data_IF_903636252668
#
_entry.id   IF_903636252668
#
_cell.length_a   1.000
_cell.length_b   1.000
_cell.length_c   1.000
_cell.angle_alpha   90.00
_cell.angle_beta   90.00
_cell.angle_gamma   90.00
#
_symmetry.space_group_name_H-M   'P 1'
#
loop_
_entity.id
_entity.type
_entity.pdbx_description
1 polymer ?
#
# COMPACT_ATOMS: atom_id res chain seq x y z
N UNK A 1 9.12 -15.45 27.11
CA UNK A 1 9.98 -15.18 26.32
C UNK A 1 10.19 -13.32 26.51
N UNK A 2 11.69 -13.00 26.58
CA UNK A 2 12.12 -12.00 26.69
C UNK A 2 11.42 -10.88 25.67
N UNK A 3 10.49 -10.05 25.60
CA UNK A 3 10.61 -8.98 25.20
C UNK A 3 11.53 -8.21 24.29
N UNK A 4 11.23 -8.76 23.10
CA UNK A 4 12.67 -7.87 21.99
C UNK A 4 12.10 -6.73 21.70
N UNK A 5 13.25 -5.80 22.65
CA UNK A 5 13.28 -4.48 22.25
C UNK A 5 13.92 -4.21 20.47
N UNK A 6 12.82 -3.47 20.07
CA UNK A 6 13.40 -3.04 18.54
C UNK A 6 14.11 -2.18 18.86
N UNK A 7 15.16 -1.78 18.04
CA UNK A 7 15.74 -0.77 18.02
C UNK A 7 17.05 -0.36 16.88
N UNK A 8 17.08 0.20 16.72
CA UNK A 8 17.74 1.02 15.30
C UNK A 8 19.07 -0.09 15.09
N UNK A 9 19.89 -0.17 16.31
CA UNK A 9 21.56 -0.42 16.16
C UNK A 9 21.39 -1.52 15.31
N UNK A 10 20.34 -2.52 15.74
CA UNK A 10 20.23 -4.47 15.47
C UNK A 10 19.83 -4.12 13.84
N UNK A 11 19.34 -3.62 13.30
CA UNK A 11 18.70 -3.31 12.06
C UNK A 11 19.62 -3.68 10.44
N UNK A 12 18.75 -4.27 9.81
CA UNK A 12 19.66 -4.53 8.22
C UNK A 12 19.31 -3.73 7.79
N UNK A 13 20.19 -2.31 7.51
CA UNK A 13 19.99 -1.32 6.42
C UNK A 13 19.58 -1.79 4.84
N UNK A 14 18.75 -1.01 4.53
CA UNK A 14 17.99 -1.68 3.65
C UNK A 14 18.55 -0.45 2.35
N UNK A 15 19.42 -1.63 1.09
CA UNK A 15 20.04 -0.55 -0.39
C UNK A 15 19.06 -0.97 -1.26
N UNK A 16 19.26 0.47 -2.14
CA UNK A 16 18.31 0.12 -3.60
C UNK A 16 19.22 -0.77 -4.72
N UNK A 17 18.60 -1.94 -5.04
CA UNK A 17 19.16 -2.64 -6.49
C UNK A 17 18.11 -2.50 -7.10
N UNK A 18 18.93 -2.46 -8.58
CA UNK A 18 17.30 -2.54 -9.36
C UNK A 18 16.14 -1.55 -9.22
N UNK A 19 16.02 -0.33 -8.36
CA UNK A 19 15.12 0.49 -7.92
C UNK A 19 14.51 -0.36 -6.96
N UNK A 20 14.66 -1.46 -6.15
CA UNK A 20 14.20 -1.92 -4.96
C UNK A 20 14.94 -1.79 -4.11
N UNK A 21 14.57 -1.78 -2.22
CA UNK A 21 15.49 -1.40 -1.75
C UNK A 21 15.55 -3.00 -0.82
N UNK A 22 17.05 -3.31 -0.88
CA UNK A 22 17.00 -4.75 -0.69
C UNK A 22 18.08 -4.16 1.06
N UNK A 23 18.04 -6.15 1.96
CA UNK A 23 18.73 -6.20 2.42
C UNK A 23 18.59 -7.78 3.12
N UNK A 24 19.65 -8.31 3.46
CA UNK A 24 19.95 -9.52 3.98
C UNK A 24 19.85 -9.68 5.18
N UNK A 25 19.34 -10.60 6.63
CA UNK A 25 19.58 -10.85 8.00
C UNK A 25 19.82 -13.02 7.64
N UNK A 26 20.82 -13.05 7.94
CA UNK A 26 20.92 -14.32 8.92
C UNK A 26 20.16 -15.09 9.64
N UNK A 27 19.29 -15.85 9.57
CA UNK A 27 18.39 -16.40 10.85
C UNK A 27 19.29 -18.07 10.44
N UNK A 28 18.87 -18.57 12.05
CA UNK A 28 19.46 -20.13 12.09
C UNK A 28 18.33 -20.88 11.62
N UNK A 29 18.32 -22.37 11.46
CA UNK A 29 17.35 -23.02 10.53
C UNK A 29 16.08 -23.59 11.57
N UNK A 30 14.83 -23.56 11.87
CA UNK A 30 14.23 -23.54 12.29
C UNK A 30 13.76 -22.09 13.36
N UNK A 31 14.71 -21.43 13.35
CA UNK A 31 14.32 -20.16 14.31
C UNK A 31 13.36 -19.33 13.51
N UNK A 32 12.31 -18.64 13.58
CA UNK A 32 11.75 -17.21 13.49
C UNK A 32 12.18 -16.31 13.43
N UNK A 33 11.77 -15.59 12.47
CA UNK A 33 12.78 -13.90 11.98
C UNK A 33 11.38 -13.27 12.21
N UNK A 34 11.24 -12.38 13.27
CA UNK A 34 10.16 -10.97 13.24
C UNK A 34 10.89 -9.84 12.58
N UNK A 35 10.43 -8.99 11.57
CA UNK A 35 10.78 -7.76 11.09
C UNK A 35 9.74 -6.78 10.80
N UNK A 36 9.97 -5.78 10.93
CA UNK A 36 9.42 -4.42 10.74
C UNK A 36 10.23 -3.51 10.10
N UNK A 37 9.71 -2.44 9.44
CA UNK A 37 10.20 -1.42 8.60
C UNK A 37 10.53 -0.40 9.31
N UNK A 38 11.58 0.56 8.93
CA UNK A 38 11.26 1.85 9.71
C UNK A 38 12.34 2.87 8.85
N UNK A 39 11.63 3.97 8.77
CA UNK A 39 12.10 5.22 7.61
C UNK A 39 13.10 5.98 8.52
N UNK A 40 14.32 6.48 8.23
CA UNK A 40 15.00 7.54 9.02
C UNK A 40 15.18 8.62 7.85
N UNK A 41 15.01 9.99 8.72
CA UNK A 41 14.87 11.27 7.61
C UNK A 41 16.15 11.49 7.70
N UNK A 42 16.48 12.65 7.49
CA UNK A 42 18.30 13.22 7.27
C UNK A 42 18.45 13.94 8.50
N UNK A 43 17.61 14.04 9.23
CA UNK A 43 17.76 14.51 10.17
C UNK A 43 17.93 13.62 11.76
N UNK A 44 18.06 12.12 11.09
CA UNK A 44 18.06 10.91 12.02
C UNK A 44 16.81 10.62 12.89
N UNK A 45 15.27 11.59 12.87
CA UNK A 45 14.49 11.18 13.09
C UNK A 45 14.02 9.88 12.88
N UNK A 46 13.30 8.60 13.24
CA UNK A 46 12.55 7.62 12.66
C UNK A 46 11.37 7.33 13.04
N UNK A 47 11.05 6.98 11.81
CA UNK A 47 9.23 6.77 11.65
C UNK A 47 9.14 4.82 11.52
N UNK A 48 8.64 4.56 12.37
CA UNK A 48 8.00 3.07 12.54
C UNK A 48 7.30 2.66 11.54
N UNK A 49 6.86 1.97 10.54
CA UNK A 49 6.04 1.37 9.44
C UNK A 49 5.22 1.16 11.07
N UNK A 50 3.35 1.97 10.24
CA UNK A 50 2.43 1.01 10.97
C UNK A 50 1.35 -0.02 10.84
N UNK A 51 2.58 -0.81 10.06
CA UNK A 51 1.79 -2.00 9.84
C UNK A 51 1.78 -2.92 11.02
N UNK A 52 1.66 -4.67 11.42
CA UNK A 52 1.88 -5.06 12.59
C UNK A 52 3.78 -5.76 12.21
N UNK A 53 3.97 -6.58 13.40
CA UNK A 53 5.39 -7.18 13.01
C UNK A 53 4.94 -8.22 11.79
N UNK A 54 5.60 -8.37 10.88
CA UNK A 54 5.78 -9.38 10.04
C UNK A 54 6.77 -10.69 10.55
N UNK A 55 6.14 -11.83 10.35
CA UNK A 55 7.28 -13.11 10.83
C UNK A 55 7.13 -13.83 9.92
N UNK A 56 8.23 -14.90 9.11
CA UNK A 56 8.42 -15.79 8.44
C UNK A 56 9.76 -16.95 9.57
N UNK A 57 9.54 -17.81 8.79
CA UNK A 57 10.29 -18.92 9.64
C UNK A 57 11.58 -19.35 8.42
N UNK A 58 12.64 -19.31 9.25
CA UNK A 58 13.59 -20.11 8.53
C UNK A 58 13.82 -21.55 8.31
N UNK A 59 13.09 -22.47 7.58
CA UNK A 59 13.39 -23.63 7.04
C UNK A 59 14.50 -24.02 5.98
N UNK A 60 15.09 -22.77 5.03
CA UNK A 60 15.72 -22.76 4.34
C UNK A 60 16.29 -21.18 3.78
N UNK A 61 17.13 -21.22 3.01
CA UNK A 61 17.72 -19.48 2.47
C UNK A 61 16.38 -19.34 1.61
N UNK A 62 15.92 -18.36 1.94
CA UNK A 62 14.48 -17.80 1.31
C UNK A 62 14.80 -16.24 1.10
N UNK A 63 14.05 -15.42 0.09
CA UNK A 63 13.93 -14.12 -0.32
C UNK A 63 12.43 -14.01 0.21
N UNK A 64 12.29 -13.04 1.01
CA UNK A 64 10.81 -12.59 1.37
C UNK A 64 10.83 -11.27 1.08
N UNK A 65 9.38 -11.02 0.41
CA UNK A 65 9.28 -9.28 -0.07
C UNK A 65 8.15 -8.81 1.48
N UNK A 66 8.36 -7.80 1.32
CA UNK A 66 7.67 -7.18 2.65
C UNK A 66 7.71 -5.04 1.78
N UNK A 67 6.01 -5.00 2.38
CA UNK A 67 6.23 -3.55 2.12
C UNK A 67 5.71 -2.60 3.24
N UNK A 68 5.76 -1.01 2.89
CA UNK A 68 5.90 -0.23 3.95
C UNK A 68 4.32 -0.30 3.81
N UNK A 69 3.51 -0.27 5.59
CA UNK A 69 2.09 -0.17 5.67
C UNK A 69 1.08 -1.84 5.39
N UNK A 70 2.11 -2.88 4.75
CA UNK A 70 1.71 -3.83 4.35
C UNK A 70 1.69 -5.15 5.62
N UNK A 71 0.88 -5.68 6.21
CA UNK A 71 1.32 -6.91 6.97
C UNK A 71 1.52 -8.15 6.33
N UNK A 72 1.29 -7.93 5.31
CA UNK A 72 1.95 -9.30 4.36
C UNK A 72 2.92 -9.84 4.19
N UNK A 73 3.60 -10.76 4.46
CA UNK A 73 4.99 -11.30 3.52
C UNK A 73 4.72 -11.88 2.58
N UNK A 74 4.97 -11.94 1.62
CA UNK A 74 5.65 -13.02 0.68
C UNK A 74 6.59 -13.85 0.66
N UNK A 75 6.38 -15.05 0.43
CA UNK A 75 7.63 -16.03 0.85
C UNK A 75 8.34 -16.20 -0.69
N UNK A 76 7.66 -15.90 -1.65
CA UNK A 76 8.31 -15.83 -3.07
C UNK A 76 9.44 -14.71 -3.31
N UNK A 77 9.84 -13.70 -2.40
CA UNK A 77 10.11 -12.57 -2.89
C UNK A 77 9.97 -11.56 -3.45
N UNK A 78 8.76 -11.48 -4.26
CA UNK A 78 8.06 -10.52 -4.43
C UNK A 78 7.54 -9.36 -3.32
N UNK A 79 7.31 -8.06 -3.54
CA UNK A 79 7.26 -7.42 -2.98
C UNK A 79 5.48 -7.23 -2.41
N UNK A 80 4.80 -6.95 -1.26
CA UNK A 80 3.58 -7.18 -1.41
C UNK A 80 2.54 -6.04 -1.80
N UNK A 81 2.05 -5.82 -2.35
CA UNK A 81 1.29 -4.53 -2.83
C UNK A 81 0.18 -4.03 -2.48
N UNK A 82 -0.13 -2.82 -1.22
CA UNK A 82 -1.17 -2.35 -1.26
C UNK A 82 -2.32 -2.19 -2.39
N UNK A 83 -3.79 -2.74 -1.97
CA UNK A 83 -4.91 -2.61 -2.75
C UNK A 83 -5.43 -1.43 -2.93
N UNK A 84 -5.10 -0.36 -3.82
CA UNK A 84 -5.69 1.44 -3.73
C UNK A 84 -5.86 1.76 -4.52
N UNK A 85 -6.99 2.79 -4.64
CA UNK A 85 -7.40 3.75 -5.51
C UNK A 85 -6.13 4.45 -5.81
N UNK A 86 -5.62 5.12 -7.19
CA UNK A 86 -4.40 6.13 -7.11
C UNK A 86 -5.23 7.11 -8.22
N UNK A 87 -4.86 7.89 -8.59
CA UNK A 87 -4.65 8.75 -9.50
C UNK A 87 -4.12 10.51 -9.21
N UNK A 88 -4.07 11.21 -10.19
CA UNK A 88 -3.57 12.73 -9.38
C UNK A 88 -4.66 13.70 -8.86
N UNK A 89 -3.73 13.40 -7.81
CA UNK A 89 -5.11 14.93 -6.67
C UNK A 89 -5.39 13.62 -5.57
N UNK A 90 -4.98 12.73 -6.06
CA UNK A 90 -5.48 11.55 -4.84
C UNK A 90 -4.51 11.44 -3.63
N UNK A 91 -4.93 11.74 -2.60
CA UNK A 91 -3.86 11.51 -1.66
C UNK A 91 -4.76 10.77 0.32
N UNK A 92 -4.11 10.24 0.48
CA UNK A 92 -4.77 9.79 1.66
C UNK A 92 -6.29 8.86 1.61
N UNK A 93 -6.36 8.58 0.39
CA UNK A 93 -7.82 7.93 -0.16
C UNK A 93 -8.79 9.01 -0.05
N UNK A 94 -8.53 10.50 -0.67
CA UNK A 94 -9.40 11.57 -0.91
C UNK A 94 -9.07 12.25 -2.18
N UNK A 95 -10.03 12.50 -3.00
CA UNK A 95 -9.55 13.58 -3.79
C UNK A 95 -10.84 14.76 -3.98
N UNK A 96 -10.03 15.94 -4.70
CA UNK A 96 -11.14 17.17 -4.55
C UNK A 96 -11.34 17.54 -6.62
N UNK A 97 -12.55 17.34 -6.67
CA UNK A 97 -12.63 18.18 -7.80
C UNK A 97 -13.63 18.98 -8.13
N UNK A 98 -13.75 19.92 -9.06
CA UNK A 98 -14.60 21.11 -9.14
C UNK A 98 -15.86 20.47 -9.98
N UNK A 99 -16.93 20.60 -9.67
CA UNK A 99 -18.11 20.41 -10.80
C UNK A 99 -18.05 20.82 -12.26
N UNK A 100 -18.30 19.39 -12.94
CA UNK A 100 -17.76 19.41 -14.19
C UNK A 100 -16.52 19.10 -14.69
N UNK A 101 -16.07 18.49 -13.67
CA UNK A 101 -14.56 18.64 -13.48
C UNK A 101 -14.26 16.76 -13.71
N UNK A 102 -12.78 16.48 -14.97
CA UNK A 102 -12.85 15.29 -15.12
C UNK A 102 -11.30 14.63 -13.86
N UNK A 103 -11.52 13.77 -14.21
CA UNK A 103 -10.55 13.19 -12.97
C UNK A 103 -9.91 11.23 -13.53
N UNK A 104 -8.99 10.86 -13.52
CA UNK A 104 -8.70 9.72 -13.98
C UNK A 104 -8.01 9.02 -12.92
N UNK A 105 -9.16 7.76 -12.50
CA UNK A 105 -8.16 6.70 -11.57
C UNK A 105 -7.72 5.59 -12.05
N UNK A 106 -6.72 4.89 -11.36
CA UNK A 106 -6.25 3.94 -11.38
C UNK A 106 -6.40 3.12 -10.12
N UNK A 107 -6.18 1.58 -11.02
CA UNK A 107 -6.04 1.00 -9.09
C UNK A 107 -4.30 0.32 -9.19
N UNK A 108 -3.92 0.28 -7.98
CA UNK A 108 -2.45 0.09 -7.97
C UNK A 108 -2.81 -1.55 -7.23
N UNK A 109 -1.61 -2.49 -7.04
CA UNK A 109 -1.76 -3.93 -6.61
C UNK A 109 -2.67 -4.61 -7.28
N UNK A 110 -3.47 -4.49 -8.48
CA UNK A 110 -4.28 -5.77 -8.93
C UNK A 110 -3.15 -6.03 -10.02
N UNK A 111 -3.78 -7.24 -10.44
CA UNK A 111 -3.22 -8.34 -11.69
C UNK A 111 -4.17 -7.89 -13.34
N UNK A 112 -3.79 -7.21 -13.97
CA UNK A 112 -5.32 -6.94 -15.17
C UNK A 112 -6.06 -6.04 -14.68
N UNK A 113 -6.93 -5.67 -15.35
CA UNK A 113 -8.13 -4.13 -15.34
C UNK A 113 -8.86 -4.72 -14.45
N UNK A 114 -9.39 -3.09 -13.94
CA UNK A 114 -10.79 -3.90 -13.20
C UNK A 114 -12.31 -4.62 -13.53
N UNK A 115 -12.59 -5.13 -12.72
CA UNK A 115 -13.80 -5.74 -13.24
C UNK A 115 -14.94 -4.87 -13.11
N UNK A 116 -14.68 -3.42 -12.27
CA UNK A 116 -15.97 -2.66 -11.99
C UNK A 116 -15.37 -1.50 -10.97
N UNK A 117 -15.99 -0.48 -11.51
CA UNK A 117 -16.39 0.70 -10.89
C UNK A 117 -17.63 0.93 -10.78
N UNK A 118 -17.56 1.81 -9.33
CA UNK A 118 -19.00 2.30 -8.76
C UNK A 118 -19.03 3.44 -7.89
N UNK A 119 -20.22 3.96 -8.08
CA UNK A 119 -20.18 5.27 -7.04
C UNK A 119 -21.28 5.36 -6.07
N UNK A 120 -20.69 5.57 -5.03
CA UNK A 120 -22.31 5.60 -3.45
C UNK A 120 -22.33 7.41 -3.26
N UNK A 121 -23.20 7.35 -4.16
CA UNK A 121 -23.71 8.93 -4.40
C UNK A 121 -23.47 9.69 -5.89
N UNK A 122 -24.95 10.73 -5.94
CA UNK A 122 -25.08 11.50 -6.61
C UNK A 122 -24.22 12.52 -6.95
N UNK A 123 -23.22 12.93 -5.95
CA UNK A 123 -22.00 14.32 -6.62
C UNK A 123 -21.34 13.52 -7.62
N UNK A 124 -20.87 12.34 -7.50
CA UNK A 124 -19.99 12.03 -8.42
C UNK A 124 -20.26 10.84 -9.68
N UNK A 125 -19.97 10.74 -10.71
CA UNK A 125 -20.26 9.57 -12.05
C UNK A 125 -18.98 8.78 -11.83
N UNK A 126 -19.04 7.68 -12.16
CA UNK A 126 -17.54 6.68 -12.32
C UNK A 126 -17.97 6.07 -13.54
N UNK A 127 -17.01 6.44 -14.65
CA UNK A 127 -16.85 5.13 -15.85
C UNK A 127 -16.42 3.72 -15.25
N UNK A 128 -16.73 2.67 -16.41
CA UNK A 128 -16.05 1.27 -16.13
C UNK A 128 -14.79 1.51 -16.19
N UNK A 129 -13.94 2.46 -16.87
CA UNK A 129 -12.74 2.64 -16.93
C UNK A 129 -11.86 3.33 -16.17
N UNK A 130 -13.06 3.81 -14.45
CA UNK A 130 -11.97 5.16 -13.75
C UNK A 130 -11.89 6.30 -13.91
N UNK A 131 -12.85 6.91 -15.12
CA UNK A 131 -12.73 8.10 -14.93
C UNK A 131 -13.94 8.60 -14.20
N UNK A 132 -14.04 9.68 -13.43
CA UNK A 132 -14.36 10.09 -12.45
C UNK A 132 -15.19 11.66 -13.54
N UNK A 133 -15.98 12.24 -12.67
CA UNK A 133 -17.14 13.46 -13.40
C UNK A 133 -17.64 13.61 -12.03
N UNK A 134 -17.35 14.92 -11.94
CA UNK A 134 -18.25 15.73 -10.77
C UNK A 134 -19.61 16.40 -11.13
N UNK A 135 -20.69 16.08 -10.80
CA UNK A 135 -21.88 15.96 -10.99
C UNK A 135 -22.27 17.01 -10.37
N UNK A 136 -22.34 16.94 -9.38
CA UNK A 136 -23.05 18.22 -8.08
C UNK A 136 -22.15 18.42 -6.74
N UNK A 137 -22.28 19.59 -6.16
CA UNK A 137 -21.53 20.00 -5.37
C UNK A 137 -22.00 18.77 -3.96
N UNK A 138 -20.86 18.26 -3.38
CA UNK A 138 -20.97 17.54 -2.24
C UNK A 138 -20.41 16.32 -2.27
N UNK A 139 -20.16 14.83 -1.22
CA UNK A 139 -18.95 13.90 -1.13
C UNK A 139 -20.07 12.69 -1.76
N UNK A 140 -18.95 11.83 -2.27
CA UNK A 140 -19.41 10.79 -3.14
C UNK A 140 -18.08 9.47 -2.64
N UNK A 141 -18.73 8.33 -2.24
CA UNK A 141 -17.47 7.52 -2.43
C UNK A 141 -17.69 6.71 -4.17
N UNK A 142 -16.33 6.55 -4.33
CA UNK A 142 -15.81 6.28 -5.73
C UNK A 142 -15.15 4.77 -5.08
N UNK A 143 -15.59 3.63 -5.54
CA UNK A 143 -15.40 2.41 -5.06
C UNK A 143 -15.03 1.08 -6.43
N UNK A 144 -13.86 0.34 -6.42
CA UNK A 144 -13.26 -0.24 -7.28
C UNK A 144 -13.27 -2.10 -6.96
N UNK A 145 -13.61 -2.98 -7.81
CA UNK A 145 -13.61 -4.26 -7.53
C UNK A 145 -12.19 -4.50 -8.82
N UNK A 146 -11.26 -5.07 -8.18
CA UNK A 146 -10.58 -6.03 -9.08
C UNK A 146 -9.71 -7.18 -8.70
N UNK A 147 -9.52 -8.41 -9.18
CA UNK A 147 -8.66 -9.69 -8.99
C UNK A 147 -9.51 -9.91 -7.15
N UNK A 148 -10.86 -9.76 -7.14
CA UNK A 148 -11.45 -10.29 -5.73
C UNK A 148 -11.14 -9.41 -4.45
N UNK A 149 -10.59 -7.89 -4.62
CA UNK A 149 -10.07 -6.85 -3.76
C UNK A 149 -11.27 -5.67 -4.03
N UNK A 150 -11.64 -5.18 -3.22
CA UNK A 150 -12.45 -3.84 -3.28
C UNK A 150 -11.41 -2.54 -2.53
N UNK A 151 -11.40 -1.43 -3.87
CA UNK A 151 -10.65 -0.62 -2.84
C UNK A 151 -11.88 0.77 -2.80
N UNK A 152 -11.50 1.71 -2.08
CA UNK A 152 -12.98 2.73 -1.94
C UNK A 152 -11.76 4.07 -1.98
N UNK A 153 -12.34 5.22 -2.51
CA UNK A 153 -11.77 6.73 -1.87
C UNK A 153 -12.78 7.56 -1.62
N UNK A 154 -12.75 8.82 -1.20
CA UNK A 154 -14.28 9.89 -1.59
C UNK A 154 -14.01 10.62 -2.00
N UNK A 155 -14.51 11.33 -3.06
CA UNK A 155 -14.50 12.60 -3.68
C UNK A 155 -14.89 13.68 -3.35
N UNK A 156 -14.67 14.38 -2.84
CA UNK A 156 -15.75 15.79 -2.80
C UNK A 156 -15.57 16.49 -4.29
N UNK A 157 -17.11 16.96 -4.21
CA UNK A 157 -16.92 17.73 -5.57
C UNK A 157 -17.25 19.29 -4.96
N UNK A 158 -16.73 20.48 -5.55
CA UNK A 158 -16.83 21.97 -5.05
C UNK A 158 -17.30 22.78 -5.91
#
# INVERSE_FOLDING_TARGET
GKGKTWNRAGGVELTTVGGELTGTATVAKGQSMTMRLIKVSADGKTTWDPSTDRKTTADKAKTVGVAWDVNTVNEDGTVPVTFAITGDGVSNGKLTIQKGQLANLSVKGATGDPDMWWSDGAAVAVSGTGVVYGVETGTAKVNVKAAGKTATITITVK
#
